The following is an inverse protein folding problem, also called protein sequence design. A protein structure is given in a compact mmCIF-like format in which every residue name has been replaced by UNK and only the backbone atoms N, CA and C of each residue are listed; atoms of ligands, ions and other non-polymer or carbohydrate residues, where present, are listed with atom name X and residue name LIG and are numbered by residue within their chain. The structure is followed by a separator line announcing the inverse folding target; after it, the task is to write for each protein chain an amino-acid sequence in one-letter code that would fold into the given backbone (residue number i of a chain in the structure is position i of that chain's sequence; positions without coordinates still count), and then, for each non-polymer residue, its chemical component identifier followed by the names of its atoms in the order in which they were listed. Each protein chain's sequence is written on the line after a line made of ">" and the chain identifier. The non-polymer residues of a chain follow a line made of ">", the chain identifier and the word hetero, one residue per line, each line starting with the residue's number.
data_IF_317682253305
#
_entry.id   IF_317682253305
#
_cell.length_a   1.000
_cell.length_b   1.000
_cell.length_c   1.000
_cell.angle_alpha   90.00
_cell.angle_beta   90.00
_cell.angle_gamma   90.00
#
_symmetry.space_group_name_H-M   'P 1'
#
loop_
_entity.id
_entity.type
_entity.pdbx_description
1 polymer ?
#
# COMPACT_ATOMS: atom_id res chain seq x y z
N UNK A 1 34.76 30.71 -18.13
CA UNK A 1 34.51 29.87 -16.69
C UNK A 1 35.19 28.42 -16.80
N UNK A 2 35.99 28.06 -15.94
CA UNK A 2 36.91 26.66 -15.71
C UNK A 2 36.10 25.65 -15.91
N UNK A 3 37.09 25.04 -16.41
CA UNK A 3 36.03 23.13 -16.29
C UNK A 3 35.67 22.80 -14.71
N UNK A 4 36.41 23.45 -13.96
CA UNK A 4 36.08 22.86 -12.72
C UNK A 4 35.00 23.46 -12.06
N UNK A 5 35.43 24.95 -11.98
CA UNK A 5 34.05 25.83 -11.67
C UNK A 5 32.26 25.36 -12.28
N UNK A 6 32.92 25.11 -13.56
CA UNK A 6 31.40 24.03 -14.26
C UNK A 6 31.28 23.10 -13.73
N UNK A 7 31.92 22.24 -13.08
CA UNK A 7 31.78 21.16 -12.35
C UNK A 7 31.04 21.11 -11.18
N UNK A 8 31.52 22.16 -10.21
CA UNK A 8 31.41 22.75 -9.04
C UNK A 8 30.04 22.75 -9.03
N UNK A 9 29.39 23.36 -10.03
CA UNK A 9 28.09 24.14 -10.04
C UNK A 9 27.20 23.27 -10.10
N UNK A 10 27.83 21.89 -11.33
CA UNK A 10 26.73 20.80 -11.23
C UNK A 10 26.78 20.21 -10.27
N UNK A 11 27.99 19.54 -10.12
CA UNK A 11 27.87 18.73 -8.73
C UNK A 11 27.08 19.25 -7.36
N UNK A 12 27.39 20.64 -7.15
CA UNK A 12 26.45 21.36 -6.49
C UNK A 12 25.10 21.55 -6.52
N UNK A 13 24.04 21.39 -7.94
CA UNK A 13 22.94 21.47 -8.36
C UNK A 13 22.40 19.89 -7.42
N UNK A 14 23.02 18.64 -7.65
CA UNK A 14 23.01 17.65 -7.46
C UNK A 14 23.02 17.44 -5.80
N UNK A 15 23.92 17.90 -5.12
CA UNK A 15 23.70 18.10 -3.81
C UNK A 15 23.00 18.35 -2.72
N UNK A 16 22.17 19.58 -3.90
CA UNK A 16 20.79 20.28 -3.52
C UNK A 16 19.74 19.54 -3.42
N UNK A 17 19.65 18.48 -4.33
CA UNK A 17 18.87 17.59 -4.40
C UNK A 17 18.62 16.21 -3.54
N UNK A 18 20.15 16.01 -3.10
CA UNK A 18 20.30 14.75 -1.82
C UNK A 18 19.95 15.64 -0.26
N UNK A 19 19.67 16.95 0.10
CA UNK A 19 19.65 17.17 1.20
C UNK A 19 18.32 16.54 2.04
N UNK A 20 18.65 16.26 2.98
CA UNK A 20 17.52 16.00 4.22
C UNK A 20 15.75 16.25 3.79
N UNK A 21 15.85 17.87 3.58
CA UNK A 21 14.76 18.34 2.88
C UNK A 21 13.78 17.74 1.87
N UNK A 22 15.10 17.99 0.89
CA UNK A 22 14.84 17.26 -0.95
C UNK A 22 14.10 15.72 -0.79
N UNK A 23 14.92 15.26 0.08
CA UNK A 23 14.58 13.39 0.15
C UNK A 23 13.39 13.67 0.92
N UNK A 24 13.06 14.33 2.04
CA UNK A 24 11.30 14.11 2.61
C UNK A 24 10.23 14.39 1.55
N UNK A 25 10.44 15.42 0.85
CA UNK A 25 10.06 15.54 -0.61
C UNK A 25 9.50 14.66 -1.27
N UNK A 26 10.82 13.92 -1.80
CA UNK A 26 10.23 13.05 -2.69
C UNK A 26 10.05 11.43 -2.10
N UNK A 27 10.37 11.37 -0.66
CA UNK A 27 9.68 10.77 -0.13
C UNK A 27 7.89 10.49 0.17
N UNK A 28 7.83 11.80 0.60
CA UNK A 28 6.05 11.97 0.80
C UNK A 28 5.44 11.97 -0.75
N UNK A 29 6.49 12.08 -1.67
CA UNK A 29 5.16 12.11 -2.79
C UNK A 29 5.21 10.68 -3.69
N UNK A 30 6.19 9.65 -3.65
CA UNK A 30 6.15 8.44 -3.20
C UNK A 30 5.21 7.79 -2.25
N UNK A 31 4.92 8.25 -1.34
CA UNK A 31 4.26 8.05 -0.33
C UNK A 31 2.51 8.05 -0.60
N UNK A 32 2.13 9.58 -1.36
CA UNK A 32 0.98 9.71 -2.11
C UNK A 32 0.66 8.51 -3.23
N UNK A 33 1.20 8.72 -3.86
CA UNK A 33 1.47 7.71 -4.89
C UNK A 33 1.05 6.07 -4.43
N UNK A 34 2.07 5.69 -3.90
CA UNK A 34 2.09 4.70 -3.36
C UNK A 34 1.15 3.84 -2.71
N UNK A 35 0.72 5.12 -1.35
CA UNK A 35 -1.27 4.61 -1.14
C UNK A 35 -2.46 4.89 -1.99
N UNK A 36 -2.32 5.84 -2.70
CA UNK A 36 -3.25 5.46 -3.92
C UNK A 36 -3.20 4.35 -4.74
N UNK A 37 -2.11 4.05 -5.45
CA UNK A 37 -2.38 2.13 -6.00
C UNK A 37 -2.59 0.94 -5.11
N UNK A 38 -1.86 1.52 -4.16
CA UNK A 38 -2.66 -0.03 -2.54
C UNK A 38 -3.84 0.11 -2.58
N UNK A 39 -4.39 1.76 -2.57
CA UNK A 39 -5.94 1.51 -2.43
C UNK A 39 -6.82 1.34 -3.05
N UNK A 40 -6.66 1.56 -5.01
CA UNK A 40 -6.76 1.06 -5.60
C UNK A 40 -7.35 -0.34 -6.09
N UNK A 41 -5.82 -0.86 -5.90
CA UNK A 41 -5.85 -2.49 -5.93
C UNK A 41 -6.42 -3.48 -4.89
N UNK A 42 -6.43 -3.08 -3.64
CA UNK A 42 -7.24 -3.81 -2.40
C UNK A 42 -8.86 -3.84 -3.04
N UNK A 43 -9.39 -1.92 -3.40
CA UNK A 43 -10.20 -1.77 -4.35
C UNK A 43 -10.91 -2.76 -5.21
N UNK A 44 -10.30 -3.13 -5.91
CA UNK A 44 -10.35 -4.13 -7.60
C UNK A 44 -10.75 -5.42 -6.87
N UNK A 45 -9.90 -5.53 -5.37
CA UNK A 45 -9.80 -6.91 -4.88
C UNK A 45 -8.75 -7.84 -5.46
N UNK A 46 -7.88 -7.15 -5.92
CA UNK A 46 -6.14 -7.89 -6.81
C UNK A 46 -4.80 -8.33 -5.61
N UNK A 47 -4.36 -9.26 -5.85
CA UNK A 47 -3.03 -9.45 -5.20
C UNK A 47 -1.99 -8.39 -6.00
N UNK A 48 -0.66 -8.53 -5.77
CA UNK A 48 0.17 -7.47 -6.77
C UNK A 48 0.66 -8.22 -8.04
N UNK A 49 0.58 -9.74 -7.83
CA UNK A 49 0.46 -10.24 -8.90
C UNK A 49 -0.23 -10.25 -9.87
N UNK A 50 -1.57 -9.39 -9.73
CA UNK A 50 -2.95 -9.29 -10.39
C UNK A 50 -3.74 -10.00 -10.45
N UNK A 51 -2.98 -11.50 -9.63
CA UNK A 51 -4.16 -12.51 -9.44
C UNK A 51 -5.73 -11.70 -8.25
N UNK A 52 -6.51 -12.04 -8.38
CA UNK A 52 -7.80 -12.00 -7.94
C UNK A 52 -7.72 -12.75 -6.42
N UNK A 53 -8.13 -11.54 -5.23
CA UNK A 53 -8.28 -12.03 -4.03
C UNK A 53 -9.13 -13.12 -3.96
N UNK A 54 -8.43 -14.38 -3.07
CA UNK A 54 -9.94 -16.07 -3.25
C UNK A 54 -11.11 -15.25 -2.17
N UNK A 55 -12.07 -15.83 -2.96
CA UNK A 55 -13.97 -15.44 -2.27
C UNK A 55 -13.71 -15.94 -1.15
N UNK A 56 -14.51 -15.19 -0.39
CA UNK A 56 -15.62 -15.67 0.23
C UNK A 56 -15.85 -16.60 0.75
N UNK A 57 -15.95 -17.88 1.92
CA UNK A 57 -16.74 -18.99 1.81
C UNK A 57 -18.30 -18.32 1.44
N UNK A 58 -19.29 -19.08 0.32
CA UNK A 58 -20.60 -19.15 0.40
C UNK A 58 -21.26 -19.36 1.86
N UNK A 59 -22.24 -18.39 2.25
CA UNK A 59 -23.12 -18.44 3.31
C UNK A 59 -24.09 -19.92 2.63
N UNK A 60 -24.58 -20.46 3.72
CA UNK A 60 -25.69 -21.81 3.10
C UNK A 60 -26.93 -20.64 2.50
N UNK A 61 -27.90 -21.32 1.31
CA UNK A 61 -28.51 -20.86 0.43
C UNK A 61 -29.95 -20.19 1.06
N UNK A 62 -30.36 -21.42 2.67
CA UNK A 62 -31.47 -20.63 3.32
C UNK A 62 -31.62 -19.68 3.87
N UNK A 63 -30.79 -18.91 3.80
CA UNK A 63 -30.74 -17.80 4.17
C UNK A 63 -31.54 -16.49 2.95
N UNK A 64 -30.86 -16.78 2.14
CA UNK A 64 -30.90 -15.90 0.19
C UNK A 64 -31.85 -15.28 -0.06
N UNK A 65 -33.48 -15.59 -0.06
CA UNK A 65 -34.12 -15.26 -0.93
C UNK A 65 -35.28 -13.94 -0.62
N UNK A 66 -34.95 -12.95 0.11
CA UNK A 66 -35.78 -12.04 0.83
C UNK A 66 -35.01 -10.74 -0.45
N UNK A 67 -36.39 -10.46 -1.14
CA UNK A 67 -35.65 -9.09 -2.16
C UNK A 67 -35.63 -8.17 -1.08
N UNK A 68 -34.80 -6.90 -1.78
CA UNK A 68 -34.22 -5.94 -1.06
C UNK A 68 -33.16 -6.29 -0.93
N UNK A 69 -32.62 -7.15 -0.54
CA UNK A 69 -30.83 -7.13 0.19
C UNK A 69 -29.99 -6.45 -0.02
N UNK A 70 -29.23 -5.89 0.90
CA UNK A 70 -27.62 -4.73 0.71
C UNK A 70 -26.67 -6.20 0.10
N UNK A 71 -26.48 -5.81 -1.52
CA UNK A 71 -25.41 -5.95 -1.95
C UNK A 71 -23.62 -6.64 -0.51
N UNK A 72 -23.59 -7.62 -0.75
CA UNK A 72 -22.57 -8.10 0.12
C UNK A 72 -20.91 -6.92 -0.39
N UNK A 73 -20.85 -6.31 0.59
CA UNK A 73 -19.95 -4.83 0.13
C UNK A 73 -18.22 -6.05 0.09
N UNK A 74 -17.52 -5.46 -0.86
CA UNK A 74 -16.56 -5.59 -1.20
C UNK A 74 -15.26 -5.83 -0.12
N UNK A 75 -14.14 -6.58 0.38
CA UNK A 75 -13.34 -7.12 1.12
C UNK A 75 -12.73 -5.79 1.22
N UNK A 76 -12.27 -5.52 2.67
CA UNK A 76 -11.17 -3.97 2.94
C UNK A 76 -11.41 -2.50 2.59
N UNK A 77 -13.26 -2.81 2.16
CA UNK A 77 -13.38 -1.27 1.81
C UNK A 77 -13.07 -0.37 2.88
N UNK A 78 -13.57 -0.47 3.82
CA UNK A 78 -12.63 0.38 5.17
C UNK A 78 -11.25 0.46 5.57
N UNK A 79 -10.55 -0.97 5.30
CA UNK A 79 -8.92 -0.86 5.63
C UNK A 79 -8.45 0.17 4.21
N UNK A 80 -9.10 -0.33 3.29
CA UNK A 80 -8.91 0.58 1.96
C UNK A 80 -8.47 2.49 2.21
N UNK A 81 -9.32 2.94 3.24
CA UNK A 81 -9.24 4.13 3.38
C UNK A 81 -8.03 4.79 3.93
N UNK A 82 -7.52 6.39 3.48
CA UNK A 82 -6.34 6.67 4.05
C UNK A 82 -6.22 7.00 5.02
N UNK A 83 -7.25 6.93 5.80
CA UNK A 83 -7.15 6.88 7.77
C UNK A 83 -6.42 5.93 8.23
N UNK A 84 -6.92 4.73 7.52
CA UNK A 84 -6.05 3.54 8.06
C UNK A 84 -4.94 2.64 7.57
N UNK A 85 -4.65 3.58 6.14
CA UNK A 85 -3.17 2.89 5.44
C UNK A 85 -2.35 4.33 5.63
N UNK A 86 -1.41 4.11 6.64
CA UNK A 86 -0.94 5.28 6.85
C UNK A 86 0.56 4.64 6.17
N UNK A 87 1.22 5.86 5.92
CA UNK A 87 2.62 6.67 5.57
C UNK A 87 3.42 6.64 6.89
N UNK A 88 4.44 5.94 7.28
CA UNK A 88 5.74 7.00 8.38
C UNK A 88 6.89 6.96 7.65
N UNK A 89 7.49 8.30 7.79
CA UNK A 89 8.92 8.54 6.89
C UNK A 89 9.69 9.09 8.18
N UNK A 90 11.17 8.74 8.04
CA UNK A 90 12.13 9.11 8.72
C UNK A 90 13.66 9.34 7.98
N UNK A 91 14.31 9.35 8.88
CA UNK A 91 15.97 9.11 7.87
C UNK A 91 16.53 8.52 7.90
N UNK A 92 15.88 7.34 7.44
CA UNK A 92 15.90 5.87 6.94
C UNK A 92 15.49 5.82 5.80
N UNK A 93 13.73 5.83 5.84
CA UNK A 93 13.32 5.71 4.85
C UNK A 93 11.68 6.18 4.86
N UNK A 94 10.77 5.27 4.05
CA UNK A 94 9.25 4.93 3.85
C UNK A 94 8.43 4.08 4.64
N UNK A 95 8.16 4.00 5.04
CA UNK A 95 7.27 2.88 5.44
C UNK A 95 5.42 3.03 5.35
N UNK A 96 5.30 1.69 4.40
CA UNK A 96 3.33 1.73 4.31
C UNK A 96 2.55 0.90 4.94
N UNK A 97 1.75 1.04 5.71
CA UNK A 97 0.89 -0.08 6.39
C UNK A 97 -0.06 0.20 7.11
N UNK A 98 -0.53 -0.54 7.97
CA UNK A 98 -1.88 -0.71 9.06
C UNK A 98 -0.96 -0.42 10.52
N UNK A 99 -1.93 0.56 10.86
CA UNK A 99 -1.41 0.49 12.98
C UNK A 99 -2.65 0.16 13.71
N UNK A 100 -2.43 -0.10 14.73
CA UNK A 100 -3.49 -0.40 15.92
C UNK A 100 -3.91 -2.01 15.59
N UNK A 101 -5.37 -1.85 16.17
CA UNK A 101 -6.16 -2.53 15.86
C UNK A 101 -6.52 -3.31 14.57
N UNK A 102 -6.53 -2.45 13.44
CA UNK A 102 -6.50 -2.76 11.95
C UNK A 102 -5.52 -3.13 11.52
N UNK A 103 -4.31 -3.43 12.15
CA UNK A 103 -2.97 -3.92 11.65
C UNK A 103 -3.16 -5.64 12.00
N UNK A 104 -4.01 -6.13 12.78
CA UNK A 104 -3.90 -7.37 13.25
C UNK A 104 -4.64 -8.22 12.02
N UNK A 105 -6.28 -7.81 11.53
CA UNK A 105 -7.03 -7.81 10.30
C UNK A 105 -5.98 -7.56 8.80
N UNK A 106 -5.04 -7.01 8.83
CA UNK A 106 -4.42 -6.78 7.40
C UNK A 106 -2.99 -8.14 7.82
N UNK A 107 -2.62 -8.42 8.23
CA UNK A 107 -1.18 -9.07 8.59
C UNK A 107 -2.13 -10.24 8.31
N UNK A 108 -3.14 -11.37 9.31
CA UNK A 108 -3.58 -12.22 8.61
C UNK A 108 -3.90 -12.45 7.46
N UNK A 109 -4.55 -11.63 6.62
CA UNK A 109 -4.89 -11.53 5.21
C UNK A 109 -3.60 -11.28 4.68
N UNK A 110 -2.37 -10.72 4.56
CA UNK A 110 -1.10 -10.34 4.15
C UNK A 110 -0.67 -11.60 3.87
N UNK A 111 -0.35 -12.41 4.86
CA UNK A 111 0.98 -13.91 5.24
C UNK A 111 -0.37 -15.25 5.14
N UNK A 112 -1.78 -15.05 5.31
CA UNK A 112 -2.63 -15.93 5.29
C UNK A 112 -2.62 -17.13 6.57
N UNK A 113 -2.89 -16.29 7.48
CA UNK A 113 -2.67 -16.57 9.13
C UNK A 113 -4.07 -17.38 9.75
N UNK A 114 -3.83 -17.63 10.64
CA UNK A 114 -5.24 -18.33 11.35
C UNK A 114 -5.63 -17.43 12.49
N UNK A 115 -7.44 -17.34 12.40
CA UNK A 115 -7.49 -15.92 13.70
C UNK A 115 -9.13 -16.96 13.87
N UNK A 116 -9.18 -16.20 15.30
CA UNK A 116 -11.14 -16.59 14.95
C UNK A 116 -11.90 -15.69 14.82
N UNK A 117 -12.83 -16.50 14.30
CA UNK A 117 -14.13 -15.79 13.36
C UNK A 117 -14.81 -14.99 14.68
N UNK A 118 -15.14 -15.36 15.81
CA UNK A 118 -15.44 -14.63 16.90
C UNK A 118 -14.81 -14.45 17.87
N UNK A 119 -15.31 -13.55 18.82
CA UNK A 119 -14.71 -13.74 20.24
C UNK A 119 -15.03 -14.62 20.80
N UNK A 120 -14.76 -16.12 21.23
CA UNK A 120 -14.90 -17.50 21.74
C UNK A 120 -15.21 -17.98 20.91
N UNK A 121 -14.76 -17.96 19.27
CA UNK A 121 -15.55 -18.60 18.33
C UNK A 121 -14.44 -19.75 17.59
N UNK A 122 -15.05 -19.92 16.85
CA UNK A 122 -13.91 -21.25 15.91
C UNK A 122 -12.78 -20.26 15.57
N UNK A 123 -11.85 -21.27 15.13
CA UNK A 123 -10.38 -20.08 14.40
C UNK A 123 -10.49 -21.23 12.83
N UNK A 124 -10.05 -19.98 12.35
CA UNK A 124 -10.38 -20.04 10.55
C UNK A 124 -8.89 -19.51 10.30
N UNK A 125 -8.44 -20.35 9.26
CA UNK A 125 -7.13 -20.09 8.46
C UNK A 125 -7.49 -19.30 7.06
N UNK A 126 -7.35 -18.31 7.24
CA UNK A 126 -7.38 -17.41 6.09
C UNK A 126 -6.62 -17.53 4.93
N UNK A 127 -7.34 -17.27 3.24
CA UNK A 127 -6.47 -17.99 2.36
C UNK A 127 -5.56 -16.39 2.54
N UNK A 128 -4.27 -16.22 1.68
CA UNK A 128 -3.39 -14.81 1.85
C UNK A 128 -4.30 -14.23 0.43
N UNK A 129 -4.25 -13.16 1.09
CA UNK A 129 -5.40 -11.70 0.34
C UNK A 129 -3.64 -10.18 0.66
N UNK A 130 -2.60 -10.40 -0.62
CA UNK A 130 -1.93 -9.48 -0.22
C UNK A 130 -2.45 -8.16 -0.43
N UNK A 131 -2.35 -7.56 0.80
CA UNK A 131 -2.83 -5.93 0.98
C UNK A 131 -1.44 -5.44 0.66
N UNK A 132 -0.69 -5.79 1.00
CA UNK A 132 0.43 -4.21 0.83
C UNK A 132 1.57 -5.50 0.01
N UNK A 133 1.86 -4.53 -1.17
CA UNK A 133 3.14 -5.13 -2.02
C UNK A 133 3.27 -4.27 -3.41
N UNK A 134 4.00 -4.39 -3.82
CA UNK A 134 4.40 -3.74 -5.27
C UNK A 134 4.22 -4.66 -6.20
N UNK A 135 3.41 -3.94 -7.55
CA UNK A 135 3.51 -4.73 -8.73
C UNK A 135 4.77 -3.67 -9.62
N UNK A 136 4.40 -4.76 -10.84
CA UNK A 136 5.86 -3.52 -11.61
C UNK A 136 5.60 -2.64 -11.86
N UNK A 137 4.22 -2.18 -12.21
CA UNK A 137 3.57 -0.73 -12.09
C UNK A 137 4.37 0.38 -10.72
N UNK A 138 3.78 -0.28 -9.40
CA UNK A 138 4.37 0.39 -8.31
C UNK A 138 5.80 0.99 -8.36
N UNK A 139 6.27 -0.11 -9.02
CA UNK A 139 8.36 -0.03 -8.94
C UNK A 139 8.41 0.77 -9.72
N UNK A 140 8.38 0.74 -11.08
CA UNK A 140 8.16 2.04 -12.23
C UNK A 140 7.82 3.14 -12.29
N UNK A 141 6.95 3.73 -11.09
CA UNK A 141 6.46 4.90 -10.97
C UNK A 141 7.37 5.44 -9.32
N UNK A 142 7.92 4.86 -8.66
CA UNK A 142 8.54 4.74 -7.29
C UNK A 142 9.77 5.41 -8.20
N UNK A 143 10.36 4.63 -9.16
CA UNK A 143 11.21 5.18 -9.56
C UNK A 143 11.54 6.20 -10.38
N UNK A 144 10.13 6.59 -11.42
CA UNK A 144 10.29 7.63 -11.95
C UNK A 144 10.21 9.15 -10.69
N UNK A 145 9.35 8.96 -9.66
CA UNK A 145 9.02 10.51 -9.02
C UNK A 145 10.38 10.14 -7.90
N UNK A 146 11.33 9.58 -8.04
CA UNK A 146 12.61 9.70 -7.25
C UNK A 146 13.35 10.51 -8.17
N UNK A 147 13.45 9.82 -9.65
CA UNK A 147 14.14 10.39 -10.46
C UNK A 147 13.70 11.78 -10.66
N UNK A 148 13.33 12.10 -10.55
CA UNK A 148 12.17 13.46 -10.79
C UNK A 148 12.39 14.36 -9.86
N UNK A 149 12.81 14.06 -8.51
CA UNK A 149 13.29 15.00 -7.47
C UNK A 149 15.04 14.85 -7.83
N UNK A 150 16.02 13.91 -8.25
CA UNK A 150 17.07 14.06 -8.02
C UNK A 150 17.57 14.05 -9.40
N UNK A 151 16.74 14.20 -10.99
CA UNK A 151 17.52 14.70 -11.92
C UNK A 151 17.43 16.37 -12.12
N UNK A 152 18.39 17.03 -12.67
CA UNK A 152 18.51 18.44 -12.86
C UNK A 152 17.39 18.84 -14.35
#
# INVERSE_FOLDING_TARGET
>A
MDELSALESWAGGLLSQLTPAARRAALRDVARELQRSQRTRIAQQRNPDGSAYEKRKPRPKHLRDKAGRIKRAAMFAKLRQARYLRADMDSQGLAIGFAGRVARVARIHQFGGTDRVAPSGPQYTYPARVLLGFTDADREMIRDVVLKHIAP
#
